data_IF_954265019979
#
_entry.id   IF_954265019979
#
_cell.length_a   1.000
_cell.length_b   1.000
_cell.length_c   1.000
_cell.angle_alpha   90.00
_cell.angle_beta   90.00
_cell.angle_gamma   90.00
#
_symmetry.space_group_name_H-M   'P 1'
#
loop_
_entity.id
_entity.type
_entity.pdbx_description
1 polymer ?
#
# COMPACT_ATOMS: atom_id res chain seq x y z
N UNK A 1 -4.87 28.31 -15.87
CA UNK A 1 -4.95 27.15 -14.58
C UNK A 1 -5.97 27.00 -14.14
N UNK A 2 -6.12 25.00 -14.15
CA UNK A 2 -7.64 24.86 -13.63
C UNK A 2 -6.51 23.98 -12.45
N UNK A 3 -6.82 24.61 -11.00
CA UNK A 3 -7.49 24.27 -9.80
C UNK A 3 -7.94 22.77 -9.90
N UNK A 4 -6.97 21.39 -10.15
CA UNK A 4 -7.35 20.30 -10.08
C UNK A 4 -8.35 20.26 -9.00
N UNK A 5 -9.90 19.68 -9.05
CA UNK A 5 -10.69 19.73 -8.29
C UNK A 5 -10.33 18.03 -7.29
N UNK A 6 -10.51 18.35 -5.78
CA UNK A 6 -10.36 16.70 -5.36
C UNK A 6 -11.42 15.78 -5.50
N UNK A 7 -11.04 14.71 -5.28
CA UNK A 7 -12.07 13.70 -6.04
C UNK A 7 -12.85 13.00 -4.86
N UNK A 8 -14.28 13.08 -4.68
CA UNK A 8 -14.47 12.52 -3.65
C UNK A 8 -15.44 11.68 -3.91
N UNK A 9 -15.95 10.32 -3.10
CA UNK A 9 -16.85 9.49 -3.63
C UNK A 9 -17.21 9.10 -4.63
N UNK A 10 -18.23 10.10 -4.63
CA UNK A 10 -18.89 10.01 -5.63
C UNK A 10 -18.81 10.56 -7.03
N UNK A 11 -17.38 10.94 -6.89
CA UNK A 11 -16.69 11.21 -8.29
C UNK A 11 -15.69 10.20 -9.03
N UNK A 12 -15.48 9.10 -8.30
CA UNK A 12 -14.96 7.82 -8.58
C UNK A 12 -15.61 7.01 -9.66
N UNK A 13 -14.16 7.09 -10.56
CA UNK A 13 -14.19 5.76 -10.96
C UNK A 13 -14.12 4.32 -10.27
N UNK A 14 -15.07 3.34 -10.10
CA UNK A 14 -14.73 2.65 -9.26
C UNK A 14 -14.13 1.53 -9.66
N UNK A 15 -13.41 1.68 -10.71
CA UNK A 15 -12.67 0.58 -11.65
C UNK A 15 -11.37 0.72 -11.99
N UNK A 16 -11.13 1.89 -11.61
CA UNK A 16 -10.00 2.62 -11.75
C UNK A 16 -8.78 1.81 -11.34
N UNK A 17 -7.68 2.03 -12.49
CA UNK A 17 -6.32 1.60 -11.96
C UNK A 17 -5.66 2.30 -11.80
N UNK A 18 -4.21 2.20 -11.09
CA UNK A 18 -2.98 3.11 -10.62
C UNK A 18 -1.80 2.54 -10.75
N UNK A 19 -0.55 3.05 -11.41
CA UNK A 19 0.45 2.48 -10.68
C UNK A 19 1.48 3.77 -9.72
N UNK A 20 2.16 3.20 -8.92
CA UNK A 20 2.99 4.53 -7.99
C UNK A 20 4.15 4.76 -8.70
N UNK A 21 4.68 5.75 -8.09
CA UNK A 21 6.22 5.37 -8.02
C UNK A 21 7.07 4.75 -7.61
N UNK A 22 8.69 4.24 -7.88
CA UNK A 22 9.21 3.17 -7.58
C UNK A 22 10.36 3.57 -6.35
N UNK A 23 9.76 2.84 -5.10
CA UNK A 23 10.65 3.20 -4.24
C UNK A 23 11.85 2.21 -3.59
N UNK A 24 13.38 2.57 -3.07
CA UNK A 24 13.99 1.95 -3.10
C UNK A 24 13.76 1.40 -1.31
N UNK A 25 14.24 0.16 -1.19
CA UNK A 25 14.58 -0.30 0.34
C UNK A 25 15.75 -0.66 0.28
N UNK A 26 16.24 0.26 1.53
CA UNK A 26 17.80 -0.19 2.14
C UNK A 26 17.96 -1.18 3.35
N UNK A 27 19.15 -1.72 2.94
CA UNK A 27 19.63 -2.40 4.64
C UNK A 27 19.65 -0.95 5.73
N UNK A 28 19.87 -0.03 5.61
CA UNK A 28 19.49 0.91 6.84
C UNK A 28 17.93 0.84 7.05
N UNK A 29 16.80 0.92 6.06
CA UNK A 29 15.90 1.34 6.89
C UNK A 29 15.11 0.04 7.15
N UNK A 30 15.64 -1.39 6.25
CA UNK A 30 15.11 -2.30 7.15
C UNK A 30 15.31 -3.05 8.25
N UNK A 31 16.45 -2.88 8.88
CA UNK A 31 17.43 -3.16 10.15
C UNK A 31 16.32 -2.07 10.87
N UNK A 32 16.67 -0.89 10.70
CA UNK A 32 15.84 0.50 11.41
C UNK A 32 13.96 -0.09 11.96
N UNK A 33 13.65 -0.07 10.74
CA UNK A 33 12.50 -0.68 10.99
C UNK A 33 12.08 -2.03 12.07
N UNK A 34 13.06 -3.18 11.58
CA UNK A 34 13.38 -4.32 12.50
C UNK A 34 13.54 -4.02 13.56
N UNK A 35 14.85 -3.73 13.79
CA UNK A 35 15.04 -3.45 15.22
C UNK A 35 14.40 -2.99 16.18
N UNK A 36 12.95 -2.18 15.49
CA UNK A 36 11.95 -1.23 16.81
C UNK A 36 10.88 -2.39 16.52
N UNK A 37 10.20 -2.79 15.44
CA UNK A 37 8.69 -3.56 15.32
C UNK A 37 8.91 -4.51 15.29
N UNK A 38 10.28 -5.85 14.24
CA UNK A 38 10.17 -7.12 14.38
C UNK A 38 11.90 -7.34 14.50
N UNK A 39 12.30 -7.58 15.83
CA UNK A 39 13.98 -7.80 15.63
C UNK A 39 13.74 -9.29 15.19
N UNK A 40 14.12 -9.75 13.96
CA UNK A 40 13.97 -11.08 13.79
C UNK A 40 16.04 -10.79 13.19
N UNK A 41 16.30 -12.26 13.48
CA UNK A 41 17.83 -12.30 12.36
C UNK A 41 17.81 -11.91 11.43
N UNK A 42 17.31 -12.29 10.86
CA UNK A 42 17.38 -12.61 8.96
C UNK A 42 16.83 -10.90 8.95
N UNK A 43 16.81 -9.97 9.49
CA UNK A 43 15.73 -8.45 9.24
C UNK A 43 16.74 -7.65 9.55
N UNK A 44 18.18 -7.81 10.92
CA UNK A 44 19.11 -7.17 11.48
C UNK A 44 20.25 -7.41 11.31
N UNK A 45 20.52 -8.88 10.64
CA UNK A 45 21.82 -9.04 10.63
C UNK A 45 22.05 -9.40 9.00
N UNK A 46 22.74 -9.19 8.70
CA UNK A 46 23.09 -9.66 7.23
C UNK A 46 23.46 -11.06 7.12
N UNK A 47 24.54 -11.49 7.94
CA UNK A 47 24.92 -12.44 8.03
C UNK A 47 24.27 -13.89 8.93
N UNK A 48 23.45 -12.81 9.44
CA UNK A 48 22.56 -14.47 10.13
C UNK A 48 21.02 -14.59 8.75
N UNK A 49 21.13 -13.63 8.45
CA UNK A 49 20.38 -13.70 7.26
C UNK A 49 20.89 -14.41 5.86
N UNK A 50 21.72 -14.36 5.84
CA UNK A 50 22.33 -14.96 4.33
C UNK A 50 22.42 -16.41 4.44
N UNK A 51 22.61 -16.55 5.98
CA UNK A 51 22.38 -18.35 6.15
C UNK A 51 20.78 -18.66 6.65
N UNK A 52 20.17 -17.70 6.63
CA UNK A 52 18.63 -17.97 6.34
C UNK A 52 18.11 -18.83 5.40
N UNK A 53 16.64 -19.42 5.76
CA UNK A 53 16.12 -19.23 4.79
C UNK A 53 15.93 -18.72 3.08
N UNK A 54 16.14 -17.59 3.36
CA UNK A 54 15.62 -15.80 2.92
C UNK A 54 17.29 -15.89 2.14
N UNK A 55 18.46 -16.56 2.31
CA UNK A 55 19.54 -16.64 1.68
C UNK A 55 19.97 -14.59 1.53
N UNK A 56 19.55 -13.79 1.94
CA UNK A 56 19.67 -12.70 2.28
C UNK A 56 19.03 -11.48 3.55
N UNK A 57 19.44 -10.64 3.77
CA UNK A 57 18.84 -9.48 4.33
C UNK A 57 17.59 -8.81 3.76
N UNK A 58 16.45 -9.18 3.99
CA UNK A 58 15.38 -8.77 3.66
C UNK A 58 14.29 -8.19 4.36
N UNK A 59 13.48 -7.19 4.40
CA UNK A 59 12.52 -6.61 5.26
C UNK A 59 11.34 -7.71 5.70
N UNK A 60 11.00 -6.84 7.11
CA UNK A 60 9.99 -7.63 7.44
C UNK A 60 8.74 -7.51 6.52
N UNK A 61 8.02 -8.35 6.42
CA UNK A 61 6.41 -8.63 5.88
C UNK A 61 5.54 -7.31 6.48
N UNK A 62 5.38 -6.75 7.79
CA UNK A 62 4.94 -5.63 8.12
C UNK A 62 5.77 -4.19 7.81
N UNK A 63 6.91 -4.26 7.48
CA UNK A 63 7.54 -3.07 6.91
C UNK A 63 7.40 -2.87 5.47
N UNK A 64 6.74 -3.95 4.52
CA UNK A 64 6.55 -4.03 3.41
C UNK A 64 4.83 -3.95 3.41
N UNK A 65 3.98 -3.91 4.56
CA UNK A 65 2.81 -3.38 4.58
C UNK A 65 3.12 -1.82 4.55
N UNK A 66 3.77 -1.34 5.55
CA UNK A 66 3.75 0.17 5.78
C UNK A 66 4.58 0.75 4.15
N UNK A 67 4.99 0.22 3.47
CA UNK A 67 5.66 0.75 2.00
C UNK A 67 4.66 0.86 1.59
N UNK A 68 3.77 -0.23 1.43
CA UNK A 68 2.51 -0.44 0.42
C UNK A 68 1.27 1.03 1.28
N UNK A 69 1.53 1.56 2.19
CA UNK A 69 0.37 2.36 2.58
C UNK A 69 1.47 3.90 2.10
N UNK A 70 2.50 4.06 2.42
CA UNK A 70 3.36 4.84 2.03
C UNK A 70 3.13 5.27 -0.35
N UNK A 71 3.36 4.59 -0.47
CA UNK A 71 2.94 4.46 -2.02
C UNK A 71 1.71 4.45 -2.81
N UNK A 72 0.35 3.90 -1.48
CA UNK A 72 -0.89 4.04 -2.23
C UNK A 72 -1.38 5.39 -1.64
N UNK A 73 -0.55 5.75 -0.43
CA UNK A 73 -1.60 7.59 -0.04
C UNK A 73 -0.84 8.27 -1.12
N UNK A 74 0.28 8.40 -1.28
CA UNK A 74 1.22 8.91 -2.75
C UNK A 74 0.56 9.13 -3.66
N UNK A 75 0.14 8.09 -4.57
CA UNK A 75 -1.03 7.49 -5.48
C UNK A 75 -2.03 8.22 -5.31
N UNK A 76 -2.83 8.20 -4.02
CA UNK A 76 -4.26 8.75 -3.79
C UNK A 76 -3.94 10.71 -3.67
N UNK A 77 -3.20 11.06 -2.95
CA UNK A 77 -2.35 12.50 -3.14
C UNK A 77 -2.39 12.98 -4.41
N UNK A 78 -1.62 12.03 -5.58
CA UNK A 78 -1.24 12.79 -6.93
C UNK A 78 -2.68 13.06 -7.50
N UNK A 79 -3.77 11.68 -7.21
CA UNK A 79 -5.13 11.48 -7.79
C UNK A 79 -5.80 12.76 -7.03
N UNK A 80 -5.77 13.25 -6.24
CA UNK A 80 -6.47 14.44 -5.51
C UNK A 80 -7.39 13.15 -4.47
N UNK A 81 -7.78 12.33 -4.93
CA UNK A 81 -8.64 11.46 -4.39
C UNK A 81 -8.53 11.23 -2.58
N UNK A 82 -9.61 11.80 -1.94
CA UNK A 82 -10.08 12.23 -0.75
C UNK A 82 -10.02 10.87 0.49
N UNK A 83 -8.38 10.46 0.48
CA UNK A 83 -8.77 9.05 1.10
C UNK A 83 -8.29 9.60 2.92
N UNK A 84 -10.00 8.68 3.52
CA UNK A 84 -9.54 8.72 4.57
C UNK A 84 -9.16 7.53 5.75
N UNK A 85 -9.04 6.28 5.20
CA UNK A 85 -8.41 5.29 5.60
C UNK A 85 -9.11 3.87 4.89
N UNK A 86 -8.66 2.93 6.18
CA UNK A 86 -9.29 1.81 5.37
C UNK A 86 -9.30 1.26 6.84
N UNK A 87 -10.96 0.69 6.70
CA UNK A 87 -11.80 -0.31 7.73
C UNK A 87 -10.92 -1.63 7.58
N UNK A 88 -10.94 -2.60 6.79
CA UNK A 88 -10.70 -4.18 6.97
C UNK A 88 -9.76 -4.28 6.05
N UNK A 89 -9.12 -5.23 6.03
CA UNK A 89 -8.00 -5.99 4.95
C UNK A 89 -8.35 -7.86 5.00
N UNK A 90 -9.29 -7.91 4.28
CA UNK A 90 -9.88 -9.49 3.58
C UNK A 90 -8.77 -10.16 3.42
N UNK A 91 -8.24 -10.01 3.38
CA UNK A 91 -6.67 -10.54 2.41
C UNK A 91 -5.46 -9.92 2.17
N UNK A 92 -4.60 -10.68 2.73
CA UNK A 92 -3.01 -10.49 2.81
C UNK A 92 -1.82 -11.31 2.77
N UNK A 93 -1.11 -11.72 1.49
CA UNK A 93 -0.72 -12.13 1.20
C UNK A 93 1.22 -12.01 0.93
N UNK A 94 1.74 -12.37 1.87
CA UNK A 94 3.47 -12.10 1.47
C UNK A 94 4.01 -13.50 0.44
N UNK A 95 3.67 -13.00 -1.09
CA UNK A 95 4.56 -13.92 -2.02
C UNK A 95 6.18 -14.26 -2.04
N UNK A 96 6.98 -13.24 -1.60
CA UNK A 96 8.06 -13.35 -1.55
C UNK A 96 8.82 -12.62 -1.10
N UNK A 97 10.21 -12.51 -0.33
CA UNK A 97 10.84 -11.46 0.48
C UNK A 97 11.34 -10.56 -0.17
N UNK A 98 11.10 -9.27 0.13
CA UNK A 98 11.62 -7.89 -0.33
C UNK A 98 12.88 -7.81 0.11
N UNK A 99 14.18 -8.15 -0.56
CA UNK A 99 15.27 -7.94 -0.19
C UNK A 99 16.01 -6.67 -0.45
N UNK A 100 16.98 -6.32 0.46
CA UNK A 100 17.85 -5.21 0.37
C UNK A 100 18.28 -4.86 -0.70
N UNK A 101 18.02 -3.20 -1.60
CA UNK A 101 18.32 -2.85 -2.77
C UNK A 101 17.27 -2.95 -3.79
N UNK A 102 15.81 -3.93 -3.22
CA UNK A 102 14.88 -3.98 -4.42
C UNK A 102 14.46 -2.63 -3.97
N UNK A 103 13.45 -2.08 -5.95
CA UNK A 103 12.90 -1.15 -5.85
C UNK A 103 11.73 -1.74 -6.59
N UNK A 104 10.57 -1.27 -5.11
CA UNK A 104 9.14 -1.70 -4.87
C UNK A 104 8.33 -0.52 -5.46
N UNK A 105 7.31 -0.91 -6.22
CA UNK A 105 6.07 -0.22 -6.79
C UNK A 105 4.53 -0.81 -6.10
N UNK A 106 3.78 -0.04 -6.30
CA UNK A 106 2.72 -0.56 -6.23
C UNK A 106 1.64 -0.62 -7.02
N UNK A 107 0.56 -1.40 -7.70
CA UNK A 107 -0.10 -1.59 -8.63
C UNK A 107 -1.20 -1.45 -8.10
N UNK A 108 -2.56 -0.84 -8.12
CA UNK A 108 -3.96 -0.54 -7.70
C UNK A 108 -5.12 -0.82 -8.45
N UNK A 109 -5.75 -1.30 -7.92
CA UNK A 109 -6.99 -1.85 -8.71
C UNK A 109 -8.42 -1.25 -8.60
N UNK A 110 -9.59 -0.40 -8.49
CA UNK A 110 -10.68 -0.52 -7.21
C UNK A 110 -11.20 -1.74 -7.94
N UNK A 111 -12.29 -2.09 -7.20
CA UNK A 111 -12.96 -3.17 -7.55
C UNK A 111 -14.76 -2.98 -6.96
N UNK A 112 -15.00 -1.90 -7.27
CA UNK A 112 -16.78 -1.14 -7.11
C UNK A 112 -16.35 -0.87 -5.91
N UNK A 113 -17.80 -0.40 -5.44
CA UNK A 113 -18.17 0.29 -4.13
C UNK A 113 -18.65 -1.29 -2.96
N UNK A 114 -17.99 -1.22 -1.67
CA UNK A 114 -19.11 -2.11 -1.05
C UNK A 114 -20.15 -1.87 -0.66
N UNK A 115 -21.42 -2.25 -0.81
CA UNK A 115 -22.58 -2.19 -0.65
C UNK A 115 -22.80 -2.69 0.57
N UNK A 116 -23.11 -1.12 1.12
CA UNK A 116 -23.41 -1.41 2.78
C UNK A 116 -23.93 0.08 3.51
N UNK A 117 -24.35 0.07 4.45
CA UNK A 117 -25.05 0.84 5.10
C UNK A 117 -24.77 2.24 4.81
N UNK A 118 -24.82 2.91 3.97
CA UNK A 118 -24.58 4.47 3.36
C UNK A 118 -24.18 5.56 4.89
N UNK A 119 -23.36 5.28 4.64
CA UNK A 119 -22.61 6.28 5.97
C UNK A 119 -22.89 7.86 4.97
N UNK A 120 -22.91 9.48 5.89
CA UNK A 120 -22.87 10.47 5.00
C UNK A 120 -21.73 11.10 4.82
N UNK A 121 -20.59 10.56 6.07
CA UNK A 121 -19.50 11.22 5.74
C UNK A 121 -18.29 10.41 4.57
N UNK A 122 -18.53 9.04 4.15
CA UNK A 122 -17.58 8.38 3.42
C UNK A 122 -18.31 7.23 2.50
N UNK A 123 -17.78 6.80 1.58
CA UNK A 123 -18.08 5.54 0.87
C UNK A 123 -17.03 4.54 0.85
N UNK A 124 -17.15 3.94 0.78
CA UNK A 124 -15.86 2.55 1.26
C UNK A 124 -16.15 1.81 -0.71
N UNK A 125 -14.76 1.92 -1.23
CA UNK A 125 -14.45 1.11 -2.62
C UNK A 125 -12.98 0.02 -2.25
N UNK A 126 -13.69 -1.26 -2.65
CA UNK A 126 -12.78 -2.50 -2.59
C UNK A 126 -11.45 -2.38 -3.27
N UNK A 127 -10.20 -2.44 -3.21
CA UNK A 127 -8.92 -2.19 -3.90
C UNK A 127 -8.40 -3.26 -3.57
N UNK A 128 -7.62 -3.77 -4.70
CA UNK A 128 -6.71 -4.57 -4.87
C UNK A 128 -5.11 -4.09 -4.71
N UNK A 129 -4.38 -4.55 -4.30
CA UNK A 129 -3.17 -3.91 -4.34
C UNK A 129 -2.04 -4.47 -4.64
N UNK A 130 -1.38 -4.63 -5.38
CA UNK A 130 -0.02 -5.68 -5.29
C UNK A 130 1.70 -4.60 -5.40
N UNK A 131 2.27 -5.69 -4.40
CA UNK A 131 3.27 -4.69 -4.38
C UNK A 131 4.85 -5.79 -5.28
N UNK A 132 5.25 -4.78 -6.11
CA UNK A 132 6.32 -5.88 -7.04
C UNK A 132 7.15 -5.05 -7.32
N UNK A 133 9.08 -6.08 -7.50
CA UNK A 133 9.88 -5.77 -7.30
C UNK A 133 10.68 -4.68 -9.08
N UNK A 134 11.14 -4.91 -8.96
CA UNK A 134 12.18 -4.25 -10.46
C UNK A 134 12.12 -5.31 -11.37
N UNK A 135 11.71 -7.08 -10.85
CA UNK A 135 11.83 -7.62 -11.74
C UNK A 135 10.65 -8.20 -11.95
N UNK A 136 9.49 -7.62 -11.67
CA UNK A 136 7.94 -8.06 -12.10
C UNK A 136 7.77 -8.97 -10.79
N UNK A 137 8.31 -8.93 -10.19
CA UNK A 137 7.79 -10.30 -9.37
C UNK A 137 6.88 -10.11 -8.44
N UNK A 138 6.11 -10.95 -8.02
CA UNK A 138 4.77 -10.19 -6.75
C UNK A 138 5.41 -10.74 -5.24
N UNK A 139 5.65 -9.95 -4.53
CA UNK A 139 5.95 -9.34 -3.31
C UNK A 139 4.76 -9.68 -2.10
N UNK A 140 3.90 -8.87 -2.45
CA UNK A 140 2.88 -9.29 -1.26
C UNK A 140 1.29 -8.16 -2.57
N UNK A 141 0.49 -9.33 -2.24
CA UNK A 141 -0.97 -9.38 -2.63
C UNK A 141 -2.04 -9.43 -1.60
N UNK A 142 -2.55 -8.19 -1.91
CA UNK A 142 -3.41 -7.63 -0.94
C UNK A 142 -5.52 -7.09 -1.10
N UNK A 143 -5.87 -7.80 -0.51
CA UNK A 143 -7.49 -7.15 -1.29
C UNK A 143 -7.71 -6.47 0.48
N UNK A 144 -7.94 -4.80 0.06
CA UNK A 144 -8.69 -4.10 1.61
C UNK A 144 -9.78 -2.96 0.98
N UNK A 145 -10.05 -2.69 1.81
CA UNK A 145 -11.52 -1.67 1.47
C UNK A 145 -10.45 -0.13 1.67
N UNK A 146 -11.04 0.75 1.14
CA UNK A 146 -10.75 2.14 1.20
C UNK A 146 -12.20 3.17 1.53
N UNK A 147 -12.22 4.06 2.72
CA UNK A 147 -12.91 4.71 3.23
C UNK A 147 -12.72 5.96 2.65
N UNK A 148 -13.18 6.65 1.40
CA UNK A 148 -13.37 7.79 1.03
C UNK A 148 -14.24 8.66 0.67
N UNK A 149 -13.79 10.33 1.22
CA UNK A 149 -14.60 11.16 1.89
C UNK A 149 -15.73 11.87 0.58
N UNK A 150 -17.15 11.52 1.43
CA UNK A 150 -17.96 12.09 0.73
C UNK A 150 -17.98 13.75 0.42
N UNK A 151 -18.90 13.92 -0.40
CA UNK A 151 -18.91 15.40 -0.75
C UNK A 151 -20.03 15.91 0.18
N UNK A 152 -19.44 16.71 1.36
CA UNK A 152 -20.39 17.32 2.30
C UNK A 152 -21.83 17.66 1.77
N UNK A 153 -22.80 17.69 2.54
CA UNK A 153 -23.98 18.27 2.11
C UNK A 153 -24.37 19.90 2.18
N UNK A 154 -23.11 20.15 2.64
CA UNK A 154 -22.94 21.93 3.20
C UNK A 154 -22.03 22.29 2.16
N UNK A 155 -21.85 21.80 1.10
CA UNK A 155 -20.98 22.38 -0.11
C UNK A 155 -22.10 23.24 -0.98
N UNK A 156 -22.63 24.10 -0.38
CA UNK A 156 -23.27 25.50 -0.58
C UNK A 156 -22.36 26.30 -1.43
#
# INVERSE_FOLDING_TARGET
MKLSTPIYFEDLDKFATFRSDEITITAEEIRKYATQFDPQPYHTDRSAAEGSIFGGLCASGWHVCAIMMKLLSDVMAKEKIMLIGSDEVPSLKWKKPAFEGSKLHAELEFKGAKIEEADPDFGIIKCDVKILNQNQQLIMDVKTTLMIENRGSDSE
#
